data_IF_822892455455
#
_entry.id   IF_822892455455
#
_cell.length_a   1.000
_cell.length_b   1.000
_cell.length_c   1.000
_cell.angle_alpha   90.00
_cell.angle_beta   90.00
_cell.angle_gamma   90.00
#
_symmetry.space_group_name_H-M   'P 1'
#
loop_
_entity.id
_entity.type
_entity.pdbx_description
1 polymer ?
#
# COMPACT_ATOMS: atom_id res chain seq x y z
N UNK A 1 24.52 -0.34 -19.08
CA UNK A 1 24.70 -0.46 -17.92
C UNK A 1 23.20 -1.12 -17.86
N UNK A 2 22.65 -2.22 -16.64
CA UNK A 2 21.42 -2.70 -16.61
C UNK A 2 21.39 -1.54 -15.29
N UNK A 3 19.79 -0.34 -15.41
CA UNK A 3 19.31 0.51 -14.45
C UNK A 3 19.28 -0.15 -13.26
N UNK A 4 19.88 0.20 -12.09
CA UNK A 4 19.66 -0.76 -10.99
C UNK A 4 18.05 -0.65 -10.63
N UNK A 5 17.14 -1.48 -10.41
CA UNK A 5 15.84 -0.98 -10.01
C UNK A 5 15.25 -0.13 -8.70
N UNK A 6 14.90 0.77 -8.92
CA UNK A 6 14.22 1.71 -7.96
C UNK A 6 13.84 0.90 -7.01
N UNK A 7 13.72 1.27 -5.39
CA UNK A 7 13.07 1.30 -4.11
C UNK A 7 12.01 1.72 -4.44
N UNK A 8 11.22 0.72 -3.70
CA UNK A 8 9.35 1.20 -3.36
C UNK A 8 8.98 1.65 -2.14
N UNK A 9 8.88 2.92 -2.04
CA UNK A 9 8.42 3.73 -0.18
C UNK A 9 6.94 3.48 -0.79
N UNK A 10 6.11 2.88 0.18
CA UNK A 10 4.95 2.82 0.17
C UNK A 10 4.40 3.85 1.74
N UNK A 11 3.37 4.71 1.43
CA UNK A 11 2.91 5.91 2.96
C UNK A 11 1.73 5.90 2.66
N UNK A 12 0.90 6.66 3.39
CA UNK A 12 -0.44 6.44 3.36
C UNK A 12 -0.89 8.01 2.52
N UNK A 13 -0.24 9.02 2.76
CA UNK A 13 -0.85 10.03 2.26
C UNK A 13 0.36 10.96 0.85
N UNK A 14 -0.80 11.01 0.11
CA UNK A 14 0.37 12.00 -0.63
C UNK A 14 1.05 13.17 -0.37
N UNK A 15 0.51 13.85 0.78
CA UNK A 15 1.46 14.84 1.35
C UNK A 15 2.80 14.40 1.66
N UNK A 16 2.63 12.95 2.61
CA UNK A 16 4.26 12.71 2.99
C UNK A 16 4.67 12.18 1.60
N UNK A 17 3.82 11.56 0.48
CA UNK A 17 4.92 10.70 -0.59
C UNK A 17 5.51 11.96 -0.93
N UNK A 18 5.41 13.37 -1.43
CA UNK A 18 5.92 14.11 -1.88
C UNK A 18 6.88 14.65 -1.08
N UNK A 19 6.87 14.80 0.40
CA UNK A 19 8.11 15.15 0.99
C UNK A 19 9.10 14.23 1.02
N UNK A 20 8.92 12.87 1.54
CA UNK A 20 9.88 11.52 1.32
C UNK A 20 10.90 11.74 0.26
N UNK A 21 9.32 11.67 -1.19
CA UNK A 21 10.54 11.38 -2.36
C UNK A 21 11.52 12.37 -2.57
N UNK A 22 11.43 13.79 -2.04
CA UNK A 22 12.26 15.16 -1.55
C UNK A 22 13.61 14.50 -0.87
N UNK A 23 13.32 13.92 -0.23
CA UNK A 23 14.29 13.41 0.79
C UNK A 23 15.38 12.36 0.19
N UNK A 24 14.44 11.80 -0.28
CA UNK A 24 15.31 10.03 -0.62
C UNK A 24 15.51 10.33 -2.03
N UNK A 25 15.36 11.24 -3.11
CA UNK A 25 15.92 11.26 -3.92
C UNK A 25 15.75 10.59 -5.52
N UNK A 26 16.24 9.90 -6.29
CA UNK A 26 15.82 9.59 -7.24
C UNK A 26 16.02 8.05 -7.38
N UNK A 27 16.56 7.44 -6.69
CA UNK A 27 16.77 5.73 -6.09
C UNK A 27 15.70 5.22 -5.83
N UNK A 28 15.14 6.22 -5.15
CA UNK A 28 13.69 5.38 -4.44
C UNK A 28 12.40 6.26 -5.48
N UNK A 29 11.05 5.18 -5.76
CA UNK A 29 9.82 5.84 -6.15
C UNK A 29 9.01 5.77 -4.58
N UNK A 30 8.32 6.92 -4.37
CA UNK A 30 7.67 7.00 -3.21
C UNK A 30 6.02 7.08 -3.84
N UNK A 31 5.15 6.29 -3.05
CA UNK A 31 3.70 6.13 -3.17
C UNK A 31 2.97 6.29 -2.35
N UNK A 32 1.69 6.62 -2.48
CA UNK A 32 0.49 6.87 -1.66
C UNK A 32 -0.45 6.08 -1.61
N UNK A 33 -0.70 4.75 -0.75
CA UNK A 33 -1.91 3.72 -0.38
C UNK A 33 -3.33 4.48 -0.78
N UNK A 34 -3.55 6.07 -0.27
CA UNK A 34 -4.69 6.73 -0.30
C UNK A 34 -5.79 6.50 0.65
N UNK A 35 -4.65 5.99 2.22
CA UNK A 35 -5.37 5.63 2.74
C UNK A 35 -5.96 3.49 2.99
N UNK A 36 -6.82 3.20 3.25
CA UNK A 36 -6.95 1.49 3.44
C UNK A 36 -7.23 1.14 1.89
N UNK A 37 -6.88 0.08 1.74
CA UNK A 37 -6.80 -0.56 0.38
C UNK A 37 -7.91 -2.32 0.48
N UNK A 38 -7.92 -2.30 1.77
CA UNK A 38 -9.03 -3.33 2.03
C UNK A 38 -10.30 -3.31 3.07
N UNK A 39 -10.83 -3.70 3.56
CA UNK A 39 -12.11 -3.27 4.94
C UNK A 39 -12.97 -4.60 4.78
N UNK A 40 -13.98 -4.82 5.80
CA UNK A 40 -15.03 -5.62 5.79
C UNK A 40 -15.86 -5.43 4.38
N UNK A 41 -16.33 -6.71 4.09
CA UNK A 41 -18.14 -6.68 3.43
C UNK A 41 -18.86 -5.73 4.27
N UNK A 42 -19.49 -4.88 2.76
CA UNK A 42 -20.10 -3.51 3.71
C UNK A 42 -21.38 -4.28 4.05
N UNK A 43 -21.81 -5.58 3.20
CA UNK A 43 -23.28 -5.89 3.38
C UNK A 43 -23.36 -7.20 4.14
N UNK A 44 -22.40 -7.75 4.95
CA UNK A 44 -22.41 -8.59 6.16
C UNK A 44 -21.70 -8.27 6.78
N UNK A 45 -21.58 -9.10 8.08
CA UNK A 45 -21.08 -9.43 9.53
C UNK A 45 -19.74 -9.03 8.92
N UNK A 46 -19.04 -10.04 8.22
CA UNK A 46 -17.56 -10.05 7.85
C UNK A 46 -16.37 -10.30 9.06
N UNK A 47 -17.14 -11.05 9.85
CA UNK A 47 -16.54 -11.87 10.56
C UNK A 47 -17.04 -13.27 11.44
N UNK A 48 -16.04 -14.31 11.21
CA UNK A 48 -16.39 -15.49 11.47
C UNK A 48 -16.95 -15.84 12.95
N UNK A 49 -17.87 -15.86 13.62
CA UNK A 49 -17.98 -15.59 15.14
C UNK A 49 -17.41 -17.04 15.56
N UNK A 50 -17.95 -18.51 14.94
CA UNK A 50 -17.70 -19.72 15.25
C UNK A 50 -16.15 -19.81 15.30
N UNK A 51 -15.64 -19.15 14.12
CA UNK A 51 -13.95 -20.25 14.08
C UNK A 51 -13.46 -18.96 14.50
N UNK A 52 -13.21 -18.12 15.94
CA UNK A 52 -12.01 -17.40 16.31
C UNK A 52 -12.13 -16.03 15.94
N UNK A 53 -13.57 -15.28 15.59
CA UNK A 53 -13.52 -14.60 15.22
C UNK A 53 -12.24 -13.88 13.85
N UNK A 54 -12.31 -14.84 12.81
CA UNK A 54 -11.54 -14.61 11.85
C UNK A 54 -12.53 -13.26 10.70
N UNK A 55 -11.38 -12.30 10.18
CA UNK A 55 -12.25 -11.42 9.66
C UNK A 55 -12.07 -11.59 8.06
N UNK A 56 -13.01 -11.73 7.40
CA UNK A 56 -13.10 -11.54 5.98
C UNK A 56 -13.03 -10.26 5.33
N UNK A 57 -11.54 -10.08 4.66
CA UNK A 57 -11.22 -8.38 4.19
C UNK A 57 -11.24 -8.59 2.66
N UNK A 58 -12.13 -7.44 1.77
CA UNK A 58 -12.35 -7.47 0.72
C UNK A 58 -11.27 -6.59 -0.13
N UNK A 59 -10.80 -6.06 -1.15
CA UNK A 59 -10.26 -5.09 -1.55
C UNK A 59 -11.28 -4.12 -1.83
N UNK A 60 -11.20 -2.63 -1.48
CA UNK A 60 -11.88 -1.57 -1.62
C UNK A 60 -12.25 -1.12 -2.61
N UNK A 61 -13.34 -1.34 -3.54
CA UNK A 61 -13.82 -1.18 -5.16
C UNK A 61 -13.35 0.00 -5.63
N UNK A 62 -12.96 1.60 -4.65
CA UNK A 62 -12.74 2.60 -4.97
C UNK A 62 -11.01 2.75 -5.11
N UNK A 63 -10.36 1.85 -4.67
CA UNK A 63 -8.63 1.58 -5.02
C UNK A 63 -8.21 0.53 -5.87
N UNK A 64 -9.29 -0.05 -6.26
CA UNK A 64 -8.69 -1.02 -7.92
C UNK A 64 -7.12 -0.54 -8.47
N UNK A 65 -7.15 0.63 -8.70
CA UNK A 65 -6.38 1.03 -9.55
C UNK A 65 -5.21 1.31 -8.78
N UNK A 66 -4.80 2.33 -7.42
CA UNK A 66 -3.73 2.00 -6.83
C UNK A 66 -3.34 0.83 -6.25
N UNK A 67 -4.20 -0.20 -5.83
CA UNK A 67 -3.64 -1.57 -5.42
C UNK A 67 -3.39 -2.54 -7.59
N UNK A 68 -3.46 -2.13 -8.11
CA UNK A 68 -3.14 -2.61 -9.15
C UNK A 68 -1.78 -1.70 -9.65
N UNK A 69 -1.53 -0.64 -9.47
CA UNK A 69 0.06 0.06 -9.36
C UNK A 69 0.69 -0.49 -8.52
N UNK A 70 0.39 -0.86 -7.13
CA UNK A 70 0.98 -1.16 -6.24
C UNK A 70 1.74 -2.26 -6.19
N UNK A 71 0.71 -3.09 -6.82
CA UNK A 71 0.86 -4.26 -6.95
C UNK A 71 2.05 -4.80 -8.71
N UNK A 72 2.37 -3.65 -9.49
CA UNK A 72 3.09 -3.58 -10.70
C UNK A 72 4.51 -3.39 -10.22
N UNK A 73 4.02 -1.76 -9.29
CA UNK A 73 5.60 -1.60 -8.82
C UNK A 73 6.25 -2.54 -8.09
N UNK A 74 5.58 -2.79 -7.26
CA UNK A 74 6.05 -4.05 -6.17
C UNK A 74 6.81 -5.03 -6.82
N UNK A 75 6.70 -5.72 -8.12
CA UNK A 75 7.59 -6.52 -8.56
C UNK A 75 8.57 -6.40 -9.31
N UNK A 76 8.63 -4.84 -9.95
CA UNK A 76 9.69 -3.93 -10.61
C UNK A 76 10.64 -3.86 -9.31
N UNK A 77 10.54 -2.91 -8.64
CA UNK A 77 11.00 -2.86 -6.99
C UNK A 77 12.33 -3.58 -6.83
N UNK A 78 13.33 -3.71 -6.30
CA UNK A 78 14.54 -4.12 -5.49
C UNK A 78 13.49 -4.12 -4.09
N UNK A 79 13.78 -3.33 -3.65
CA UNK A 79 12.96 -3.70 -1.92
C UNK A 79 11.80 -2.63 -2.04
N UNK A 80 11.03 -3.11 -1.41
CA UNK A 80 9.76 -2.67 -0.80
C UNK A 80 9.74 -1.90 0.60
N UNK A 81 9.73 -0.82 0.60
CA UNK A 81 9.46 -0.40 2.00
C UNK A 81 7.89 -0.28 2.61
N UNK A 82 7.21 -0.44 3.73
CA UNK A 82 6.20 -0.03 4.19
C UNK A 82 6.67 1.15 5.48
N UNK A 83 6.03 2.52 5.25
CA UNK A 83 6.64 3.77 5.99
C UNK A 83 5.08 4.05 6.28
N UNK A 84 4.43 3.32 6.48
CA UNK A 84 2.92 4.13 7.24
C UNK A 84 3.39 4.52 8.73
N UNK A 85 2.51 5.38 9.08
CA UNK A 85 2.92 5.83 10.12
C UNK A 85 2.78 4.71 11.55
N UNK A 86 3.55 5.35 12.90
CA UNK A 86 4.24 4.26 13.79
C UNK A 86 2.59 3.95 14.93
N UNK A 87 1.74 3.99 14.13
CA UNK A 87 0.08 3.71 15.19
C UNK A 87 -0.08 2.46 14.94
N UNK A 88 -1.45 2.05 15.43
CA UNK A 88 -2.10 0.82 15.10
C UNK A 88 -2.79 0.57 13.54
#
# INVERSE_FOLDING_TARGET
>A
MAQAKKDLVIVESPAKARTIEKYLGGDYKVIASMGHLRDLPKSKLGVDIEHGFTPEYIPVAARSDVINELKKRSKEAGTVYLATDPDR
#
